data_IF_581474153340
#
_entry.id   IF_581474153340
#
_cell.length_a   1.000
_cell.length_b   1.000
_cell.length_c   1.000
_cell.angle_alpha   90.00
_cell.angle_beta   90.00
_cell.angle_gamma   90.00
#
_symmetry.space_group_name_H-M   'P 1'
#
loop_
_entity.id
_entity.type
_entity.pdbx_description
1 polymer ?
#
# COMPACT_ATOMS: atom_id res chain seq x y z
N UNK A 1 20.23 8.16 -7.94
CA UNK A 1 20.23 6.32 -7.39
C UNK A 1 19.22 5.77 -7.44
N UNK A 2 18.93 5.15 -8.39
CA UNK A 2 17.51 4.33 -9.06
C UNK A 2 17.52 3.17 -7.95
N UNK A 3 16.53 3.19 -6.93
CA UNK A 3 16.10 2.14 -6.29
C UNK A 3 15.36 1.23 -6.67
N UNK A 4 15.38 0.76 -8.28
CA UNK A 4 14.77 0.54 -8.84
C UNK A 4 14.17 -1.02 -8.47
N UNK A 5 14.05 -1.93 -7.74
CA UNK A 5 13.70 -3.25 -7.51
C UNK A 5 13.33 -3.27 -6.02
N UNK A 6 12.33 -2.23 -5.49
CA UNK A 6 11.57 -2.96 -4.84
C UNK A 6 10.32 -3.60 -4.48
N UNK A 7 10.49 -5.25 -4.04
CA UNK A 7 9.30 -6.11 -4.04
C UNK A 7 8.15 -5.56 -3.51
N UNK A 8 6.89 -6.64 -4.23
CA UNK A 8 5.70 -6.22 -3.83
C UNK A 8 5.61 -6.08 -2.12
N UNK A 9 6.16 -7.01 -1.91
CA UNK A 9 5.76 -7.24 0.12
C UNK A 9 6.53 -6.33 0.33
N UNK A 10 7.69 -5.93 -0.43
CA UNK A 10 8.52 -4.61 0.92
C UNK A 10 7.60 -3.82 0.31
N UNK A 11 6.81 -3.06 -0.38
CA UNK A 11 5.78 -2.60 -0.79
C UNK A 11 4.76 -2.71 0.69
N UNK A 12 4.47 -3.74 0.65
CA UNK A 12 2.88 -3.80 1.80
C UNK A 12 3.91 -3.64 3.22
N UNK A 13 4.67 -4.14 3.48
CA UNK A 13 5.78 -3.50 4.93
C UNK A 13 5.70 -2.20 5.01
N UNK A 14 6.49 -1.67 4.05
CA UNK A 14 6.99 -0.17 4.09
C UNK A 14 5.20 0.57 4.59
N UNK A 15 4.31 0.09 4.03
CA UNK A 15 2.66 0.95 4.25
C UNK A 15 2.14 0.55 5.57
N UNK A 16 2.13 -0.80 6.28
CA UNK A 16 1.98 -1.27 7.31
C UNK A 16 2.65 -0.60 8.28
N UNK A 17 4.01 -0.65 8.30
CA UNK A 17 5.06 0.22 9.05
C UNK A 17 4.61 1.47 9.22
N UNK A 18 4.69 2.37 8.30
CA UNK A 18 4.32 3.56 8.20
C UNK A 18 2.94 4.34 8.89
N UNK A 19 2.01 3.17 8.87
CA UNK A 19 0.55 2.96 8.96
C UNK A 19 0.65 2.69 10.87
N UNK A 20 1.33 1.95 11.23
CA UNK A 20 1.56 1.59 12.78
C UNK A 20 2.17 2.93 13.27
N UNK A 21 3.16 3.37 12.39
CA UNK A 21 3.52 4.89 13.42
C UNK A 21 2.96 5.82 13.82
N UNK A 22 2.39 6.01 12.81
CA UNK A 22 0.64 6.86 12.83
C UNK A 22 -0.07 6.35 14.15
N UNK A 23 -0.77 5.63 14.01
CA UNK A 23 -1.22 5.35 15.04
C UNK A 23 -0.69 4.91 16.36
N UNK A 24 0.42 4.27 16.76
CA UNK A 24 1.43 4.43 17.75
C UNK A 24 1.29 6.12 18.05
N UNK A 25 1.49 6.74 17.36
CA UNK A 25 1.45 8.37 17.54
C UNK A 25 -0.25 8.75 17.72
N UNK A 26 -1.30 7.96 17.86
CA UNK A 26 -2.01 8.85 18.32
C UNK A 26 -3.28 9.61 17.09
N UNK A 27 -2.82 8.91 16.00
CA UNK A 27 -2.93 10.06 14.76
C UNK A 27 -3.89 9.04 13.59
N UNK A 28 -4.43 9.08 13.06
CA UNK A 28 -5.69 8.26 12.60
C UNK A 28 -5.17 8.28 10.98
N UNK A 29 -4.35 7.53 10.45
CA UNK A 29 -4.17 7.40 8.97
C UNK A 29 -5.58 7.33 8.06
N UNK A 30 -5.18 8.00 6.70
CA UNK A 30 -6.61 8.02 5.73
C UNK A 30 -5.99 7.22 4.51
N UNK A 31 -5.26 7.74 4.34
CA UNK A 31 -4.28 7.42 2.54
C UNK A 31 -3.38 7.27 2.63
N UNK A 32 -3.00 6.37 1.71
CA UNK A 32 -1.75 6.12 1.23
C UNK A 32 -1.18 6.50 -0.06
N UNK A 33 -0.35 7.55 -0.36
CA UNK A 33 0.23 7.94 -1.08
C UNK A 33 1.23 7.52 -1.84
N UNK A 34 1.14 6.77 -3.27
CA UNK A 34 2.51 6.44 -3.90
C UNK A 34 2.59 6.50 -5.66
N UNK A 35 3.49 6.04 -5.59
CA UNK A 35 3.69 6.10 -7.58
C UNK A 35 3.31 5.48 -8.01
N UNK A 36 2.62 5.76 -9.48
CA UNK A 36 2.07 4.65 -9.95
C UNK A 36 2.97 3.52 -10.14
N UNK A 37 4.31 3.47 -10.34
CA UNK A 37 5.25 2.07 -10.83
C UNK A 37 4.62 1.20 -9.29
N UNK A 38 4.88 1.74 -8.13
CA UNK A 38 4.31 0.62 -7.20
C UNK A 38 2.81 0.09 -7.02
N UNK A 39 2.00 1.55 -6.99
CA UNK A 39 0.65 0.34 -7.23
C UNK A 39 0.45 -0.74 -8.37
N UNK A 40 1.04 -0.17 -9.77
CA UNK A 40 1.33 -1.17 -10.89
C UNK A 40 1.92 -2.78 -10.40
N UNK A 41 2.77 -2.78 -9.57
CA UNK A 41 3.26 -3.96 -9.24
C UNK A 41 2.57 -4.58 -8.03
N UNK A 42 2.31 -3.68 -7.25
CA UNK A 42 0.98 -4.32 -6.54
C UNK A 42 0.18 -4.97 -6.83
N UNK A 43 -0.91 -4.26 -7.98
CA UNK A 43 -1.59 -5.04 -8.95
C UNK A 43 -1.54 -6.36 -9.39
N UNK A 44 -0.12 -6.23 -10.06
CA UNK A 44 0.43 -7.56 -10.70
C UNK A 44 0.29 -8.59 -9.43
N UNK A 45 0.90 -8.33 -8.55
CA UNK A 45 1.02 -9.42 -7.25
C UNK A 45 -0.13 -9.86 -6.19
N UNK A 46 -1.04 -8.85 -6.55
CA UNK A 46 -2.91 -9.17 -5.99
C UNK A 46 -3.15 -10.56 -6.78
N UNK A 47 -2.78 -10.17 -8.77
CA UNK A 47 -2.94 -11.02 -9.26
C UNK A 47 -2.83 -12.23 -9.50
N UNK A 48 -1.26 -12.47 -8.50
CA UNK A 48 -0.54 -14.23 -8.39
C UNK A 48 -1.13 -14.77 -7.55
N UNK A 49 -1.43 -13.93 -6.32
CA UNK A 49 -2.35 -14.55 -5.33
C UNK A 49 -3.48 -15.47 -5.13
N UNK A 50 -4.52 -15.37 -6.40
CA UNK A 50 -5.42 -15.87 -6.65
C UNK A 50 -6.75 -14.94 -5.87
N UNK A 51 -7.89 -16.26 -6.17
CA UNK A 51 -9.36 -15.50 -5.30
C UNK A 51 -8.91 -15.56 -3.49
N UNK A 52 -9.58 -14.77 -2.48
CA UNK A 52 -9.12 -14.86 -1.36
C UNK A 52 -10.61 -15.49 -1.04
N UNK A 53 -10.52 -16.65 -0.11
CA UNK A 53 -11.41 -17.08 0.55
C UNK A 53 -12.09 -16.78 0.75
N UNK A 54 -13.81 -16.68 0.24
CA UNK A 54 -15.23 -16.56 1.34
C UNK A 54 -14.72 -15.78 2.91
N UNK A 55 -15.25 -14.60 3.21
CA UNK A 55 -14.80 -14.07 4.58
C UNK A 55 -13.33 -13.37 4.80
N UNK A 56 -12.29 -13.52 3.95
CA UNK A 56 -10.90 -12.70 4.45
C UNK A 56 -10.95 -11.28 3.66
N UNK A 57 -10.86 -10.46 4.62
CA UNK A 57 -10.64 -8.88 4.12
C UNK A 57 -9.55 -8.97 3.12
N UNK A 58 -9.24 -8.74 2.15
CA UNK A 58 -8.56 -8.00 0.91
C UNK A 58 -7.88 -6.68 1.55
N UNK A 59 -6.62 -7.23 1.84
CA UNK A 59 -5.75 -5.87 2.42
C UNK A 59 -5.22 -4.61 1.20
N UNK A 60 -6.04 -5.23 -0.04
CA UNK A 60 -5.09 -4.70 -1.25
C UNK A 60 -6.55 -4.67 -2.56
N UNK A 61 -7.35 -3.61 -2.23
CA UNK A 61 -8.51 -4.01 -2.94
C UNK A 61 -8.13 -2.68 -4.14
N UNK A 62 -8.96 -2.27 -5.49
CA UNK A 62 -8.23 -1.40 -6.17
C UNK A 62 -8.12 0.15 -5.75
N UNK A 63 -9.06 0.10 -4.73
CA UNK A 63 -9.03 1.89 -3.92
C UNK A 63 -8.50 1.68 -2.56
N UNK A 64 -8.18 0.52 -1.87
CA UNK A 64 -7.97 0.49 -0.89
C UNK A 64 -7.02 0.03 -0.17
N UNK A 65 -5.44 -0.22 0.64
CA UNK A 65 -4.95 -0.92 1.08
C UNK A 65 -5.10 -0.64 2.56
N UNK A 66 -4.82 -1.40 3.45
CA UNK A 66 -5.32 -1.99 4.74
C UNK A 66 -6.02 -0.53 5.27
N UNK A 67 -7.34 -0.64 4.51
CA UNK A 67 -8.34 0.00 4.97
C UNK A 67 -8.11 1.82 4.49
N UNK A 68 -6.82 1.97 3.82
CA UNK A 68 -6.62 3.74 3.24
C UNK A 68 -7.08 3.73 2.38
N UNK A 69 -7.65 4.82 2.00
CA UNK A 69 -7.48 5.13 0.28
C UNK A 69 -6.40 5.54 -0.32
N UNK A 70 -6.20 4.91 -1.57
CA UNK A 70 -4.88 4.57 -2.47
C UNK A 70 -5.36 6.03 -3.62
N UNK A 71 -4.09 6.88 -3.01
CA UNK A 71 -3.89 8.02 -3.86
C UNK A 71 -2.51 7.69 -5.01
N UNK A 72 -2.87 8.02 -5.84
CA UNK A 72 -1.47 8.08 -7.02
C UNK A 72 -1.10 9.19 -7.41
N UNK A 73 0.51 9.41 -7.37
CA UNK A 73 0.63 10.52 -7.38
C UNK A 73 2.58 10.44 -7.79
N UNK A 74 3.20 10.37 -9.25
CA UNK A 74 4.25 10.56 -9.36
C UNK A 74 5.28 11.20 -8.96
N UNK A 75 5.04 12.21 -7.95
CA UNK A 75 5.41 13.27 -7.30
C UNK A 75 6.30 12.53 -5.69
N UNK A 76 5.81 11.89 -5.89
CA UNK A 76 5.82 10.88 -4.17
C UNK A 76 6.24 9.41 -4.26
N UNK A 77 6.86 8.99 -3.88
CA UNK A 77 7.39 7.56 -3.40
C UNK A 77 6.25 6.67 -2.95
N UNK A 78 6.84 6.50 -1.64
CA UNK A 78 5.39 5.76 -0.72
C UNK A 78 5.45 6.75 0.61
N UNK A 79 3.89 6.73 0.99
CA UNK A 79 3.59 7.63 2.33
C UNK A 79 2.18 7.31 2.70
N UNK A 80 1.96 7.56 3.97
CA UNK A 80 0.76 7.28 4.55
C UNK A 80 0.61 8.63 5.34
N UNK A 81 -0.75 8.92 4.79
CA UNK A 81 -1.32 10.03 5.54
C UNK A 81 -2.48 10.18 6.27
N UNK A 82 -2.30 11.36 7.30
CA UNK A 82 -3.72 11.34 8.05
C UNK A 82 -4.73 12.14 7.44
#
# INVERSE_FOLDING_TARGET
METTDIKAEEILILVLDAKKKLLDSHKKPTKVIMHSKYYKKLKLYRATLGDYPEGMEDYLTQDKMFGLDICIDNNYGIQVTI
#
